data_IF_600625405025
#
_entry.id   IF_600625405025
#
_cell.length_a   1.000
_cell.length_b   1.000
_cell.length_c   1.000
_cell.angle_alpha   90.00
_cell.angle_beta   90.00
_cell.angle_gamma   90.00
#
_symmetry.space_group_name_H-M   'P 1'
#
loop_
_entity.id
_entity.type
_entity.pdbx_description
1 polymer ?
#
# COMPACT_ATOMS: atom_id res chain seq x y z
N UNK A 1 -25.42 18.14 30.16
CA UNK A 1 -26.26 17.28 31.13
C UNK A 1 -27.53 16.04 30.40
N UNK A 2 -27.82 16.28 28.91
CA UNK A 2 -28.55 15.40 28.41
C UNK A 2 -28.10 13.83 28.14
N UNK A 3 -27.32 13.61 28.05
CA UNK A 3 -26.80 12.84 27.48
C UNK A 3 -27.03 11.49 28.35
N UNK A 4 -26.90 11.48 29.74
CA UNK A 4 -26.88 10.53 30.72
C UNK A 4 -28.11 10.09 31.04
N UNK A 5 -29.66 11.02 30.26
CA UNK A 5 -30.83 9.84 30.65
C UNK A 5 -31.05 8.42 29.68
N UNK A 6 -30.42 8.60 28.56
CA UNK A 6 -30.76 7.38 27.47
C UNK A 6 -30.29 5.91 27.79
N UNK A 7 -29.14 6.19 28.76
CA UNK A 7 -28.53 5.05 28.75
C UNK A 7 -28.97 3.52 30.15
N UNK A 8 -29.94 4.47 30.81
CA UNK A 8 -30.28 4.08 32.08
C UNK A 8 -31.43 2.74 31.98
N UNK A 9 -31.03 1.85 31.88
CA UNK A 9 -32.49 0.25 31.80
C UNK A 9 -32.13 -0.10 33.14
N UNK A 10 -33.04 0.18 33.99
CA UNK A 10 -33.54 -0.92 34.75
C UNK A 10 -32.81 -0.89 36.24
N UNK A 11 -32.44 0.88 36.22
CA UNK A 11 -31.35 1.24 37.39
C UNK A 11 -29.90 0.86 37.18
N UNK A 12 -29.67 0.47 36.35
CA UNK A 12 -27.96 -0.05 35.82
C UNK A 12 -27.15 1.24 34.90
N UNK A 13 -26.24 1.64 34.79
CA UNK A 13 -25.77 2.56 34.41
C UNK A 13 -25.01 2.07 33.50
N UNK A 14 -25.02 2.13 32.17
CA UNK A 14 -24.57 1.33 30.27
C UNK A 14 -23.56 1.67 30.46
N UNK A 15 -23.67 3.49 30.84
CA UNK A 15 -22.07 4.33 30.54
C UNK A 15 -20.89 3.81 31.64
N UNK A 16 -21.52 3.34 32.69
CA UNK A 16 -20.00 3.19 33.66
C UNK A 16 -19.94 1.96 33.25
N UNK A 17 -20.11 1.13 32.44
CA UNK A 17 -19.47 -0.44 31.84
C UNK A 17 -18.72 -0.41 30.51
N UNK A 18 -19.11 1.01 29.70
CA UNK A 18 -17.89 1.41 28.85
C UNK A 18 -16.67 1.41 29.10
N UNK A 19 -15.60 1.44 29.88
CA UNK A 19 -14.77 1.87 30.42
C UNK A 19 -13.90 -0.20 29.95
N UNK A 20 -14.96 -0.93 30.65
CA UNK A 20 -15.02 -2.33 31.34
C UNK A 20 -14.56 -2.97 30.04
N UNK A 21 -16.03 -2.63 28.94
CA UNK A 21 -15.99 -3.58 27.45
C UNK A 21 -14.43 -2.67 26.86
N UNK A 22 -13.93 -1.68 27.04
CA UNK A 22 -13.07 -0.94 26.29
C UNK A 22 -11.76 -1.78 26.57
N UNK A 23 -11.84 -2.24 27.75
CA UNK A 23 -10.54 -2.80 28.49
C UNK A 23 -10.66 -4.45 27.87
N UNK A 24 -11.97 -5.38 28.20
CA UNK A 24 -11.98 -6.36 27.33
C UNK A 24 -11.89 -6.21 26.33
N UNK A 25 -12.51 -5.83 25.41
CA UNK A 25 -11.84 -5.59 23.95
C UNK A 25 -10.51 -5.81 23.63
N UNK A 26 -9.78 -4.71 24.40
CA UNK A 26 -8.38 -4.51 24.17
C UNK A 26 -7.21 -5.75 24.71
N UNK A 27 -8.16 -6.07 25.82
CA UNK A 27 -7.11 -7.57 26.28
C UNK A 27 -7.36 -8.66 25.09
N UNK A 28 -8.66 -8.83 24.50
CA UNK A 28 -8.71 -9.71 23.59
C UNK A 28 -8.02 -9.66 22.19
N UNK A 29 -7.92 -8.26 21.63
CA UNK A 29 -6.90 -8.04 20.54
C UNK A 29 -5.62 -7.73 21.32
N UNK A 30 -5.01 -8.25 22.55
CA UNK A 30 -3.65 -8.10 22.89
C UNK A 30 -3.36 -9.53 22.61
N UNK A 31 -4.38 -10.51 23.27
CA UNK A 31 -4.18 -11.87 22.89
C UNK A 31 -3.87 -12.46 22.20
N UNK A 32 -4.95 -12.13 21.29
CA UNK A 32 -5.54 -12.50 19.85
C UNK A 32 -4.46 -12.16 18.49
N UNK A 33 -3.99 -10.97 18.79
CA UNK A 33 -3.90 -9.92 17.61
C UNK A 33 -4.96 -10.04 16.65
N UNK A 34 -5.81 -10.65 17.20
CA UNK A 34 -7.29 -10.03 16.14
C UNK A 34 -8.45 -10.34 17.15
N UNK A 35 -9.49 -9.35 16.72
CA UNK A 35 -11.05 -9.41 17.32
C UNK A 35 -11.74 -10.39 17.03
N UNK A 36 -11.60 -11.14 16.26
CA UNK A 36 -12.25 -11.56 14.99
C UNK A 36 -11.90 -13.27 14.24
N UNK A 37 -10.18 -13.19 14.29
CA UNK A 37 -9.74 -14.42 13.70
C UNK A 37 -8.79 -15.48 14.16
N UNK A 38 -8.49 -16.11 13.69
CA UNK A 38 -7.43 -17.27 13.83
C UNK A 38 -6.16 -16.42 13.18
N UNK A 39 -5.33 -15.76 14.12
CA UNK A 39 -4.12 -14.54 13.90
C UNK A 39 -3.45 -15.26 13.79
N UNK A 40 -3.23 -15.95 12.48
CA UNK A 40 -2.08 -16.68 11.55
C UNK A 40 -2.19 -16.11 10.04
N UNK A 41 -1.09 -15.14 9.66
CA UNK A 41 -1.11 -15.19 8.24
C UNK A 41 -0.90 -16.69 7.04
N UNK A 42 -1.43 -16.83 6.31
CA UNK A 42 -0.77 -17.90 5.45
C UNK A 42 -0.47 -17.43 4.35
N UNK A 43 0.87 -18.40 4.42
CA UNK A 43 1.95 -18.28 3.38
C UNK A 43 1.78 -19.06 2.15
N UNK A 44 1.67 -18.01 1.09
CA UNK A 44 2.32 -18.76 -0.37
C UNK A 44 3.07 -18.09 -1.38
N UNK A 45 3.20 -19.23 -2.39
CA UNK A 45 4.35 -18.94 -3.13
C UNK A 45 4.07 -19.77 -4.35
N UNK A 46 4.14 -18.42 -5.81
CA UNK A 46 4.10 -19.12 -7.02
C UNK A 46 5.67 -18.90 -7.79
N UNK A 47 5.29 -20.40 -8.50
CA UNK A 47 6.87 -20.52 -9.45
C UNK A 47 6.35 -19.78 -10.46
N UNK A 48 7.60 -19.29 -11.32
CA UNK A 48 7.26 -18.30 -12.57
C UNK A 48 6.67 -18.81 -13.69
N UNK A 49 7.32 -20.25 -13.78
CA UNK A 49 6.88 -20.81 -14.64
C UNK A 49 6.83 -19.98 -16.48
N UNK A 50 6.67 -20.14 -17.42
CA UNK A 50 6.36 -19.37 -18.79
C UNK A 50 6.27 -17.58 -18.57
N UNK A 51 5.79 -17.56 -17.77
CA UNK A 51 5.41 -16.25 -17.56
C UNK A 51 6.56 -14.75 -18.00
N UNK A 52 6.20 -13.77 -18.44
CA UNK A 52 6.68 -13.06 -19.21
C UNK A 52 6.59 -11.50 -18.67
N UNK A 53 5.35 -11.11 -18.34
CA UNK A 53 4.60 -10.45 -18.00
C UNK A 53 3.52 -10.66 -16.10
N UNK A 54 3.24 -9.73 -15.77
CA UNK A 54 2.62 -9.77 -14.75
C UNK A 54 1.60 -8.85 -13.92
N UNK A 55 0.11 -8.63 -13.79
CA UNK A 55 -0.42 -7.72 -13.12
C UNK A 55 -0.79 -8.22 -11.32
N UNK A 56 -0.48 -7.37 -10.54
CA UNK A 56 -1.07 -7.59 -9.48
C UNK A 56 -2.22 -6.51 -9.04
N UNK A 57 -3.04 -6.88 -8.59
CA UNK A 57 -4.22 -6.64 -8.43
C UNK A 57 -4.83 -6.81 -6.70
N UNK A 58 -4.73 -6.04 -6.08
CA UNK A 58 -4.58 -5.68 -4.61
C UNK A 58 -6.11 -4.62 -4.07
N UNK A 59 -7.75 -5.40 -4.02
CA UNK A 59 -8.44 -4.79 -3.42
C UNK A 59 -8.47 -5.12 -1.85
N UNK A 60 -8.06 -4.56 -0.42
CA UNK A 60 -7.67 -4.28 0.40
C UNK A 60 -8.73 -3.43 1.34
N UNK A 61 -9.45 -4.18 2.66
CA UNK A 61 -9.75 -3.35 3.08
C UNK A 61 -9.37 -2.52 4.23
N UNK A 62 -9.57 -2.58 4.99
CA UNK A 62 -8.82 -2.11 6.38
C UNK A 62 -7.89 -3.12 7.01
N UNK A 63 -7.09 -2.81 5.89
CA UNK A 63 -5.46 -3.91 6.17
C UNK A 63 -4.77 -3.12 5.26
N UNK A 64 -3.03 -2.87 5.93
CA UNK A 64 -1.76 -2.59 5.52
C UNK A 64 -1.58 -4.02 4.57
N UNK A 65 -1.26 -2.94 3.44
CA UNK A 65 -0.27 -3.68 2.44
C UNK A 65 0.99 -3.11 1.97
N UNK A 66 2.12 -4.39 2.00
CA UNK A 66 3.26 -4.24 1.73
C UNK A 66 3.59 -4.94 0.44
N UNK A 67 4.16 -4.58 0.18
CA UNK A 67 5.17 -4.90 -1.72
C UNK A 67 6.45 -4.11 -1.74
N UNK A 68 6.93 -5.37 -2.21
CA UNK A 68 8.47 -5.25 -2.65
C UNK A 68 9.67 -6.34 -3.98
N UNK A 69 10.07 -6.10 -4.08
CA UNK A 69 11.13 -7.12 -4.82
C UNK A 69 11.61 -8.54 -4.23
N UNK A 70 11.23 -9.44 -5.29
CA UNK A 70 11.60 -10.63 -4.44
C UNK A 70 13.05 -10.86 -4.19
N UNK A 71 13.53 -11.74 -3.49
CA UNK A 71 15.02 -11.97 -3.43
C UNK A 71 15.75 -13.17 -3.86
N UNK A 72 14.84 -14.05 -4.00
CA UNK A 72 14.86 -15.50 -4.41
C UNK A 72 14.12 -15.66 -5.89
N UNK A 73 15.66 -15.99 -7.01
CA UNK A 73 14.97 -16.20 -8.35
C UNK A 73 14.22 -17.48 -8.38
N UNK A 74 13.71 -18.03 -9.72
CA UNK A 74 12.67 -18.96 -9.84
C UNK A 74 11.11 -18.69 -9.58
N UNK A 75 10.66 -18.00 -8.51
CA UNK A 75 9.31 -17.54 -7.92
C UNK A 75 8.75 -16.23 -8.69
N UNK A 76 7.46 -16.38 -9.36
CA UNK A 76 6.32 -15.53 -9.68
C UNK A 76 6.45 -14.36 -8.75
N UNK A 77 5.90 -14.99 -7.60
CA UNK A 77 5.64 -13.86 -6.14
C UNK A 77 5.44 -14.87 -5.42
N UNK A 78 5.72 -14.52 -4.03
CA UNK A 78 5.56 -14.93 -2.61
C UNK A 78 4.89 -14.21 -1.85
N UNK A 79 3.96 -14.35 -0.49
CA UNK A 79 3.69 -13.32 0.33
C UNK A 79 3.03 -14.39 1.21
N UNK A 80 2.56 -13.63 2.09
CA UNK A 80 1.47 -13.52 3.34
C UNK A 80 -0.05 -12.89 3.04
N UNK A 81 -1.22 -13.46 3.13
CA UNK A 81 -2.53 -13.43 3.47
C UNK A 81 -3.41 -13.66 4.46
N UNK A 82 -4.26 -12.80 4.91
CA UNK A 82 -5.25 -13.18 6.03
C UNK A 82 -5.79 -14.51 5.42
N UNK A 83 -6.68 -15.57 6.61
CA UNK A 83 -6.95 -16.77 5.88
C UNK A 83 -8.10 -16.58 5.22
N UNK A 84 -8.84 -15.43 5.17
CA UNK A 84 -10.07 -15.21 3.77
C UNK A 84 -9.54 -14.35 2.84
N UNK A 85 -8.47 -14.12 2.42
CA UNK A 85 -8.29 -13.56 1.49
C UNK A 85 -7.45 -14.42 0.46
N UNK A 86 -7.88 -15.42 0.05
CA UNK A 86 -6.70 -16.12 -0.41
C UNK A 86 -6.55 -15.84 -1.63
N UNK A 87 -4.74 -15.90 -2.45
CA UNK A 87 -4.67 -14.93 -3.55
C UNK A 87 -5.31 -15.64 -4.98
N UNK A 88 -6.16 -15.58 -6.22
CA UNK A 88 -6.85 -15.77 -6.84
C UNK A 88 -5.19 -15.54 -8.28
N UNK A 89 -4.32 -16.51 -8.58
CA UNK A 89 -3.83 -16.68 -9.50
C UNK A 89 -4.39 -16.95 -11.17
N UNK A 90 -4.48 -15.98 -11.89
CA UNK A 90 -4.95 -16.43 -13.54
C UNK A 90 -3.73 -16.24 -14.05
N UNK A 91 -3.57 -17.73 -15.38
CA UNK A 91 -2.16 -17.59 -16.14
C UNK A 91 -3.16 -17.71 -17.29
N UNK A 92 -2.44 -16.58 -18.34
CA UNK A 92 -3.34 -16.75 -19.67
C UNK A 92 -1.83 -16.44 -20.46
N UNK A 93 -1.04 -17.90 -21.20
CA UNK A 93 -0.13 -17.80 -21.88
C UNK A 93 1.13 -17.51 -21.31
N UNK A 94 1.94 -16.30 -21.57
CA UNK A 94 2.48 -15.37 -20.92
C UNK A 94 2.36 -14.29 -19.81
N UNK A 95 1.33 -14.54 -19.45
CA UNK A 95 0.45 -13.19 -18.94
C UNK A 95 0.00 -14.21 -17.65
N UNK A 96 0.52 -13.53 -16.13
CA UNK A 96 0.22 -13.56 -15.25
C UNK A 96 -0.76 -12.50 -14.67
N UNK A 97 -1.56 -12.79 -13.82
CA UNK A 97 -2.91 -11.97 -12.93
C UNK A 97 -2.92 -12.23 -11.91
N UNK A 98 -2.26 -11.75 -10.19
CA UNK A 98 -2.55 -12.03 -9.01
C UNK A 98 -3.46 -11.26 -8.29
N UNK A 99 -4.49 -11.64 -7.92
CA UNK A 99 -5.89 -10.98 -7.51
C UNK A 99 -5.86 -11.27 -6.29
N UNK A 100 -6.14 -10.60 -5.71
CA UNK A 100 -6.21 -10.54 -3.84
C UNK A 100 -7.11 -9.51 -3.53
N UNK A 101 -8.19 -9.94 -3.44
CA UNK A 101 -9.60 -9.48 -2.92
C UNK A 101 -10.44 -9.36 -1.38
N UNK A 102 -10.58 -8.67 -1.19
CA UNK A 102 -11.10 -9.03 0.30
C UNK A 102 -12.32 -9.33 0.44
N UNK A 103 -12.88 -10.67 0.21
CA UNK A 103 -14.04 -10.82 -0.33
C UNK A 103 -14.97 -11.07 1.28
N UNK A 104 -14.36 -11.42 2.52
CA UNK A 104 -14.78 -11.84 3.62
C UNK A 104 -13.55 -11.89 4.66
N UNK A 105 -13.02 -10.45 4.83
CA UNK A 105 -11.93 -10.50 5.74
C UNK A 105 -12.75 -10.17 6.99
N UNK A 106 -12.70 -10.34 8.73
CA UNK A 106 -13.26 -9.43 9.42
C UNK A 106 -13.20 -7.97 9.58
N UNK A 107 -13.58 -7.10 10.13
CA UNK A 107 -13.61 -5.50 9.99
C UNK A 107 -11.94 -5.06 10.64
N UNK A 108 -11.40 -5.66 11.58
CA UNK A 108 -10.62 -5.71 12.27
C UNK A 108 -9.60 -6.79 11.93
N UNK A 109 -8.72 -6.78 10.96
CA UNK A 109 -7.46 -7.74 10.64
C UNK A 109 -6.39 -6.82 11.33
N UNK A 110 -5.28 -7.26 11.72
CA UNK A 110 -4.06 -6.73 12.33
C UNK A 110 -2.99 -7.57 11.37
N UNK A 111 -3.28 -8.34 10.61
CA UNK A 111 -2.07 -8.77 9.88
C UNK A 111 -2.10 -8.55 8.18
N UNK A 112 -1.08 -8.05 8.27
CA UNK A 112 -1.02 -7.02 6.79
C UNK A 112 -0.64 -8.18 5.72
N UNK A 113 -0.88 -7.66 4.66
CA UNK A 113 -1.07 -8.08 3.54
C UNK A 113 0.61 -8.17 2.81
N UNK A 114 1.62 -8.93 2.96
CA UNK A 114 2.84 -9.23 2.27
C UNK A 114 2.77 -9.33 0.60
N UNK A 115 3.54 -9.32 0.15
CA UNK A 115 3.71 -9.06 -1.55
C UNK A 115 5.14 -9.35 -1.94
N UNK A 116 5.79 -10.31 -2.04
CA UNK A 116 6.84 -10.24 -2.58
C UNK A 116 7.17 -10.07 -4.51
N UNK A 117 7.52 -10.06 -5.33
CA UNK A 117 7.57 -9.87 -6.62
C UNK A 117 8.77 -10.54 -7.21
N UNK A 118 8.65 -11.22 -8.29
CA UNK A 118 9.79 -11.07 -9.30
C UNK A 118 9.86 -10.24 -9.86
N UNK A 119 12.14 -9.67 -10.28
CA UNK A 119 12.23 -8.67 -10.15
C UNK A 119 12.68 -8.36 -11.93
N UNK A 120 12.46 -9.24 -12.63
CA UNK A 120 13.24 -10.09 -14.23
C UNK A 120 12.05 -9.83 -14.78
N UNK A 121 10.71 -9.60 -14.36
CA UNK A 121 9.31 -8.99 -15.48
C UNK A 121 9.04 -8.32 -15.26
N UNK A 122 8.27 -7.33 -15.56
CA UNK A 122 7.26 -6.17 -16.07
C UNK A 122 6.05 -6.25 -15.22
N UNK A 123 5.70 -5.49 -14.27
CA UNK A 123 4.55 -6.13 -12.96
C UNK A 123 3.23 -4.63 -13.78
N UNK A 124 2.22 -4.39 -13.77
CA UNK A 124 1.27 -3.65 -13.71
C UNK A 124 1.15 -4.23 -12.24
N UNK A 125 0.81 -2.60 -11.15
CA UNK A 125 0.63 -2.67 -10.09
C UNK A 125 -0.63 -1.85 -10.01
N UNK A 126 -1.73 -2.31 -9.15
CA UNK A 126 -3.00 -1.84 -8.73
C UNK A 126 -3.23 -2.77 -7.64
N UNK A 127 -3.45 -1.58 -6.58
CA UNK A 127 -3.23 -1.56 -4.99
C UNK A 127 -4.23 -0.65 -4.38
N UNK A 128 -5.24 -0.99 -3.80
CA UNK A 128 -6.44 -0.04 -3.11
C UNK A 128 -6.51 -0.70 -2.11
N UNK A 129 -6.15 0.10 -0.98
CA UNK A 129 -7.42 -0.02 0.25
C UNK A 129 -8.55 1.33 0.78
N UNK A 130 -9.38 0.64 1.80
CA UNK A 130 -9.98 1.75 2.45
C UNK A 130 -9.49 2.28 3.43
N UNK A 131 -8.78 1.94 3.87
CA UNK A 131 -8.23 1.84 5.33
C UNK A 131 -7.45 1.16 5.83
N UNK A 132 -5.68 1.59 5.76
CA UNK A 132 -4.65 1.39 5.84
C UNK A 132 -3.64 1.53 5.53
N UNK A 133 -2.40 1.15 5.77
CA UNK A 133 -1.21 1.81 5.20
C UNK A 133 -0.70 1.37 4.07
N UNK A 134 -0.01 1.77 3.30
CA UNK A 134 0.45 0.82 1.66
C UNK A 134 1.67 1.29 2.07
N UNK A 135 2.82 0.04 1.80
CA UNK A 135 4.23 0.83 1.72
C UNK A 135 4.37 -0.44 0.32
N UNK A 136 5.30 0.41 -0.61
CA UNK A 136 5.52 -0.04 -1.98
C UNK A 136 6.79 0.05 -2.27
N UNK A 137 7.62 -0.98 -2.17
CA UNK A 137 9.36 -0.68 -2.85
C UNK A 137 9.12 -1.52 -4.11
N UNK A 138 9.66 -0.47 -4.94
CA UNK A 138 9.39 -1.24 -6.77
C UNK A 138 11.47 -0.75 -7.10
N UNK A 139 11.89 -0.33 -5.99
CA UNK A 139 13.28 -0.01 -6.45
C UNK A 139 14.46 -1.04 -6.98
N UNK A 140 13.61 -2.77 -7.20
CA UNK A 140 14.23 -3.46 -7.82
C UNK A 140 13.01 -4.48 -8.88
N UNK A 141 12.07 -3.44 -9.20
CA UNK A 141 11.26 -4.28 -9.92
C UNK A 141 11.18 -3.04 -11.20
N UNK A 142 11.31 -4.09 -12.56
CA UNK A 142 10.20 -3.04 -13.63
C UNK A 142 8.50 -2.90 -13.55
N UNK A 143 8.73 -1.91 -13.88
CA UNK A 143 7.04 -1.44 -13.56
C UNK A 143 6.21 -0.92 -14.59
N UNK A 144 5.32 -1.43 -15.60
CA UNK A 144 4.36 -1.66 -16.68
C UNK A 144 2.95 -0.72 -16.30
N UNK A 145 3.50 0.43 -14.86
CA UNK A 145 2.62 1.30 -14.99
C UNK A 145 1.56 1.05 -13.67
N UNK A 146 0.77 1.28 -13.18
CA UNK A 146 0.07 1.17 -11.99
C UNK A 146 -0.56 2.25 -11.44
N UNK A 147 -1.81 1.90 -10.18
CA UNK A 147 -2.42 2.77 -9.44
C UNK A 147 -1.96 2.34 -8.00
N UNK A 148 -1.59 3.35 -7.01
CA UNK A 148 -1.59 2.73 -5.55
C UNK A 148 -2.64 3.75 -4.89
N UNK A 149 -3.30 3.34 -4.20
CA UNK A 149 -4.77 4.11 -3.44
C UNK A 149 -4.39 3.69 -2.17
N UNK A 150 -5.05 4.88 -0.79
CA UNK A 150 -5.63 4.54 -0.25
C UNK A 150 -6.92 5.34 0.23
N UNK A 151 -8.01 5.08 0.48
CA UNK A 151 -9.07 6.37 1.65
C UNK A 151 -8.42 6.69 2.91
N UNK A 152 -8.23 6.13 3.50
CA UNK A 152 -7.60 6.71 4.93
C UNK A 152 -6.33 6.28 5.02
N UNK A 153 -5.39 6.66 5.42
CA UNK A 153 -3.53 6.00 5.46
C UNK A 153 -2.28 6.60 5.27
N UNK A 154 -1.68 6.17 5.35
CA UNK A 154 -0.18 6.80 4.57
C UNK A 154 0.36 5.94 3.32
N UNK A 155 0.69 6.26 2.40
CA UNK A 155 0.99 5.77 1.65
C UNK A 155 2.94 5.70 1.39
N UNK A 156 3.63 5.07 1.42
CA UNK A 156 5.07 5.00 1.20
C UNK A 156 5.51 4.55 -0.13
N UNK A 157 5.91 4.90 -1.06
CA UNK A 157 6.57 4.34 -2.80
C UNK A 157 8.00 4.72 -2.63
N UNK A 158 8.80 3.78 -2.80
CA UNK A 158 10.33 3.91 -3.29
C UNK A 158 10.22 3.24 -4.86
N UNK A 159 10.65 4.70 -5.74
CA UNK A 159 10.80 4.96 -6.81
C UNK A 159 11.42 3.60 -7.73
N UNK A 160 10.75 2.74 -8.86
CA UNK A 160 11.28 2.12 -9.50
C UNK A 160 12.47 2.01 -9.77
N UNK A 161 13.29 0.87 -10.34
CA UNK A 161 14.36 1.08 -11.01
C UNK A 161 14.15 0.88 -12.57
N UNK A 162 13.07 0.84 -13.04
CA UNK A 162 12.59 0.69 -14.51
C UNK A 162 10.96 0.93 -14.56
N UNK A 163 10.66 2.02 -15.09
CA UNK A 163 9.25 2.08 -15.60
C UNK A 163 8.82 2.30 -17.22
N UNK A 164 7.64 1.33 -17.70
CA UNK A 164 7.61 1.15 -19.01
C UNK A 164 6.37 2.48 -18.72
N UNK A 165 5.55 2.37 -18.02
CA UNK A 165 4.57 3.19 -17.87
C UNK A 165 4.04 4.41 -16.80
N UNK A 166 3.82 5.17 -16.43
CA UNK A 166 3.51 6.32 -15.45
C UNK A 166 2.94 5.43 -14.25
N UNK A 167 3.08 5.95 -12.71
CA UNK A 167 2.98 5.31 -11.80
C UNK A 167 1.77 6.43 -10.86
N UNK A 168 0.41 6.13 -10.28
CA UNK A 168 -0.10 6.91 -9.82
C UNK A 168 -0.70 6.89 -8.71
N UNK A 169 -0.21 7.90 -7.81
CA UNK A 169 -0.60 7.50 -6.23
C UNK A 169 -0.76 8.30 -5.90
N UNK A 170 -2.26 7.79 -4.98
CA UNK A 170 -3.49 8.45 -4.67
C UNK A 170 -3.69 8.32 -3.28
N UNK A 171 -3.87 9.43 -2.28
CA UNK A 171 -4.70 9.01 -0.90
C UNK A 171 -6.02 10.13 -0.83
N UNK A 172 -7.01 10.01 -0.29
CA UNK A 172 -8.25 11.00 0.08
C UNK A 172 -7.63 11.45 1.42
N UNK A 173 -7.13 10.73 2.25
CA UNK A 173 -7.34 11.41 3.93
C UNK A 173 -5.50 10.61 4.34
N UNK A 174 -4.35 11.45 4.10
CA UNK A 174 -3.05 10.39 4.70
C UNK A 174 -1.86 11.35 3.80
N UNK A 175 -1.04 10.73 4.24
CA UNK A 175 0.27 11.52 3.33
C UNK A 175 1.00 10.47 2.28
N UNK A 176 1.47 11.21 1.68
CA UNK A 176 2.23 10.43 0.81
C UNK A 176 4.03 10.56 0.57
N UNK A 177 4.55 9.50 0.63
CA UNK A 177 5.97 9.75 0.71
C UNK A 177 6.46 9.03 -0.28
N UNK A 178 7.19 9.54 -0.82
CA UNK A 178 7.98 9.22 -1.98
C UNK A 178 9.33 9.26 -2.02
N UNK A 179 9.85 8.06 -2.05
CA UNK A 179 11.42 7.88 -2.20
C UNK A 179 12.16 7.93 -3.42
N UNK A 180 13.43 7.96 -3.93
CA UNK A 180 13.79 7.93 -4.82
C UNK A 180 15.33 7.39 -4.76
N UNK A 181 15.65 6.09 -4.84
CA UNK A 181 17.28 5.88 -4.76
C UNK A 181 17.92 6.78 -5.24
N UNK A 182 19.24 6.82 -4.68
CA UNK A 182 20.59 7.27 -5.85
C UNK A 182 20.78 6.93 -7.10
N UNK A 183 20.89 7.80 -7.89
CA UNK A 183 21.08 7.24 -9.80
C UNK A 183 19.89 6.99 -10.22
N UNK A 184 18.69 7.07 -9.77
CA UNK A 184 17.71 6.87 -10.31
C UNK A 184 17.38 8.15 -10.88
N UNK A 185 16.92 7.84 -12.19
CA UNK A 185 15.98 9.15 -13.22
C UNK A 185 14.62 8.85 -12.76
N UNK A 186 13.93 9.76 -11.62
CA UNK A 186 12.49 9.94 -11.78
C UNK A 186 12.40 11.54 -11.69
N UNK A 187 10.99 10.90 -12.18
CA UNK A 187 10.12 12.64 -12.14
C UNK A 187 9.14 12.02 -11.68
N UNK A 188 8.60 13.05 -10.88
CA UNK A 188 7.47 13.33 -9.86
C UNK A 188 6.66 14.33 -10.12
N UNK A 189 5.60 14.66 -10.33
CA UNK A 189 4.29 15.23 -10.27
C UNK A 189 3.26 15.31 -9.48
N UNK A 190 3.07 16.54 -8.86
CA UNK A 190 2.53 16.65 -7.74
C UNK A 190 1.34 17.37 -7.82
N UNK A 191 0.42 17.08 -7.61
CA UNK A 191 -0.58 17.82 -7.65
C UNK A 191 -1.58 18.20 -6.14
N UNK A 192 -0.97 19.24 -6.23
CA UNK A 192 -1.15 20.37 -4.35
C UNK A 192 -2.81 20.80 -4.88
N UNK A 193 -3.13 20.74 -3.29
CA UNK A 193 -4.56 21.43 -3.20
C UNK A 193 -4.55 22.39 -2.09
N UNK A 194 -5.85 23.04 -1.29
CA UNK A 194 -5.73 23.79 -0.16
C UNK A 194 -5.79 23.00 0.99
N UNK A 195 -5.85 21.69 1.07
CA UNK A 195 -5.36 21.25 1.87
C UNK A 195 -4.81 19.60 1.63
N UNK A 196 -3.96 19.90 0.61
CA UNK A 196 -2.67 18.89 0.35
C UNK A 196 -1.63 19.78 -0.03
N UNK A 197 -0.69 19.73 1.17
CA UNK A 197 0.65 20.63 0.58
C UNK A 197 2.10 19.55 0.36
N UNK A 198 2.96 20.43 -0.33
CA UNK A 198 4.19 19.43 -0.46
C UNK A 198 5.34 20.09 0.44
N UNK A 199 6.19 18.98 0.42
CA UNK A 199 7.13 18.89 0.87
C UNK A 199 8.27 18.45 0.12
N UNK A 200 9.33 19.08 -0.03
CA UNK A 200 10.58 18.25 -1.12
C UNK A 200 11.60 19.14 -0.15
N UNK A 201 12.64 17.75 -0.50
CA UNK A 201 13.84 17.95 -0.35
C UNK A 201 15.04 18.24 -1.29
N UNK A 202 14.99 19.69 -0.87
CA UNK A 202 15.67 20.14 -1.70
C UNK A 202 17.62 19.80 -2.26
N UNK A 203 17.67 18.76 -1.15
CA UNK A 203 19.30 17.85 -1.61
C UNK A 203 18.92 17.03 -2.21
N UNK A 204 17.50 16.57 -2.43
CA UNK A 204 17.81 15.33 -3.26
C UNK A 204 16.98 15.78 -4.30
N UNK A 205 16.07 16.62 -4.54
CA UNK A 205 15.13 17.07 -6.09
C UNK A 205 15.45 18.73 -6.54
N UNK A 206 15.34 18.47 -7.89
CA UNK A 206 15.36 19.77 -7.81
C UNK A 206 13.91 20.36 -9.23
N UNK A 207 13.45 21.34 -8.61
CA UNK A 207 12.11 21.61 -9.47
C UNK A 207 12.63 21.97 -11.15
N UNK A 208 11.24 21.74 -11.86
CA UNK A 208 11.57 21.87 -13.27
C UNK A 208 10.63 22.29 -13.67
N UNK A 209 9.85 22.52 -13.35
CA UNK A 209 8.11 23.34 -13.21
C UNK A 209 7.61 23.26 -11.69
N UNK A 210 6.84 24.53 -11.55
CA UNK A 210 5.47 24.43 -10.27
C UNK A 210 4.96 23.04 -10.47
N UNK A 211 5.06 22.44 -9.24
CA UNK A 211 4.74 20.52 -8.76
C UNK A 211 5.14 19.64 -9.76
N UNK A 212 6.44 20.21 -10.35
CA UNK A 212 7.29 18.94 -11.42
C UNK A 212 8.83 19.04 -10.76
N UNK A 213 8.82 17.69 -9.95
CA UNK A 213 10.47 17.74 -9.75
C UNK A 213 11.12 16.91 -10.23
N UNK A 214 12.30 16.26 -10.44
CA UNK A 214 13.42 15.56 -11.09
C UNK A 214 14.26 15.54 -10.12
N UNK A 215 14.48 13.73 -10.28
CA UNK A 215 15.71 13.31 -9.17
C UNK A 215 16.95 14.06 -9.29
N UNK A 216 17.97 14.23 -8.37
CA UNK A 216 19.64 15.36 -8.70
C UNK A 216 19.97 13.66 -8.94
N UNK A 217 21.11 14.01 -9.42
CA UNK A 217 22.21 13.63 -9.87
C UNK A 217 21.90 11.81 -10.49
N UNK A 218 20.91 11.70 -11.74
CA UNK A 218 20.77 10.61 -12.21
C UNK A 218 21.71 9.70 -12.84
N UNK A 219 21.97 8.34 -13.09
CA UNK A 219 22.94 7.74 -13.83
C UNK A 219 22.93 8.13 -15.07
N UNK A 220 24.04 8.02 -15.63
CA UNK A 220 24.11 7.94 -17.48
C UNK A 220 23.37 7.20 -17.68
N UNK A 221 22.58 6.77 -18.67
CA UNK A 221 21.12 6.18 -19.55
C UNK A 221 20.31 5.40 -18.43
N UNK A 222 20.20 5.90 -17.42
CA UNK A 222 18.72 5.60 -16.55
C UNK A 222 17.69 5.78 -17.15
N UNK A 223 16.75 4.79 -17.39
CA UNK A 223 15.51 5.53 -17.74
C UNK A 223 14.29 6.13 -16.95
N UNK A 224 13.77 7.42 -17.56
CA UNK A 224 13.20 7.92 -16.66
C UNK A 224 11.72 7.30 -16.60
N UNK A 225 11.66 7.69 -15.31
CA UNK A 225 10.44 6.73 -14.00
C UNK A 225 9.55 8.10 -14.07
N UNK A 226 8.22 8.24 -14.07
CA UNK A 226 7.06 8.68 -13.79
C UNK A 226 5.75 8.51 -12.77
N UNK A 227 5.93 9.55 -11.70
CA UNK A 227 5.58 8.95 -10.59
C UNK A 227 4.59 10.45 -10.31
N UNK A 228 2.83 10.27 -10.70
CA UNK A 228 1.90 11.14 -10.23
C UNK A 228 1.71 10.95 -9.21
N UNK A 229 1.40 12.98 -8.41
CA UNK A 229 1.43 12.30 -6.45
C UNK A 229 0.06 13.37 -6.77
N UNK A 230 -1.26 12.21 -6.18
CA UNK A 230 -2.29 13.62 -5.66
C UNK A 230 -2.91 12.85 -4.46
N UNK A 231 -3.36 14.02 -3.61
CA UNK A 231 -3.95 13.74 -2.13
C UNK A 231 -4.81 14.68 -2.13
N UNK A 232 -6.09 14.46 -1.89
CA UNK A 232 -7.18 15.51 -0.81
C UNK A 232 -6.72 16.25 0.24
N UNK A 233 -6.57 15.28 1.38
CA UNK A 233 -6.37 15.79 2.72
C UNK A 233 -4.64 15.02 2.89
N UNK A 234 -4.13 15.82 3.58
CA UNK A 234 -2.77 15.56 4.07
C UNK A 234 -1.53 16.31 3.47
N UNK A 235 -0.08 15.59 3.44
CA UNK A 235 0.87 16.22 2.93
C UNK A 235 1.90 15.57 1.68
N UNK A 236 2.40 15.91 1.11
CA UNK A 236 3.04 15.05 -0.17
C UNK A 236 4.74 15.52 0.20
N UNK A 237 5.67 14.28 0.53
CA UNK A 237 6.87 14.54 0.85
C UNK A 237 7.46 13.64 0.14
N UNK A 238 8.49 14.38 -0.93
CA UNK A 238 10.00 13.90 -1.71
C UNK A 238 11.50 13.51 -0.87
N UNK A 239 11.32 12.34 -0.74
CA UNK A 239 12.52 12.16 0.58
C UNK A 239 13.68 11.75 -0.56
#
# INVERSE_FOLDING_TARGET
MLANNFLLISGFNVSALLPLILVVIGGIVLIRGDLFGEGGGKNFGITRGSVENAALEISAGPVDVVAYGLQREARLIAGQYAPDSRPDLQVDGVNARLRMDRAATPFFSLTPWQVALARDLPWKIYISTHLGQVSVDMSDLIVDGGVIATGFGDIQVTAPHEALAPVYVRSTLGNIRVSVPPGYNTKVVVRTTRLFSLRVDEARYSSLEPNVYVARDPAPDQPEAVIYVNGTFGDAYLL
#
